data_IF_427920702047
#
_entry.id   IF_427920702047
#
_cell.length_a   1.000
_cell.length_b   1.000
_cell.length_c   1.000
_cell.angle_alpha   90.00
_cell.angle_beta   90.00
_cell.angle_gamma   90.00
#
_symmetry.space_group_name_H-M   'P 1'
#
loop_
_entity.id
_entity.type
_entity.pdbx_description
1 polymer ?
#
# COMPACT_ATOMS: atom_id res chain seq x y z
N UNK A 1 -24.31 4.06 12.16
CA UNK A 1 -23.77 3.01 11.50
C UNK A 1 -22.59 3.52 10.44
N UNK A 2 -22.42 2.75 9.98
CA UNK A 2 -21.04 2.83 8.96
C UNK A 2 -21.72 2.81 7.93
N UNK A 3 -21.33 3.72 6.86
CA UNK A 3 -22.61 3.75 5.53
C UNK A 3 -20.94 2.59 4.79
N UNK A 4 -21.79 1.47 4.12
CA UNK A 4 -20.52 0.52 3.73
C UNK A 4 -19.97 1.38 1.99
N UNK A 5 -18.51 1.10 1.97
CA UNK A 5 -17.73 1.00 0.72
C UNK A 5 -17.46 0.01 -0.01
N UNK A 6 -18.54 -0.36 -0.66
CA UNK A 6 -17.46 -1.64 -1.17
C UNK A 6 -17.14 -1.71 -2.45
N UNK A 7 -17.64 -0.72 -3.55
CA UNK A 7 -17.27 -0.58 -4.62
C UNK A 7 -17.03 0.86 -5.49
N UNK A 8 -16.04 1.14 -5.89
CA UNK A 8 -15.76 2.24 -6.79
C UNK A 8 -17.36 3.17 -7.90
N UNK A 9 -17.23 4.14 -7.44
CA UNK A 9 -18.63 5.04 -7.91
C UNK A 9 -18.38 4.97 -9.34
N UNK A 10 -19.13 4.26 -10.43
CA UNK A 10 -19.53 3.29 -11.34
C UNK A 10 -19.11 5.05 -12.48
N UNK A 11 -18.32 4.86 -13.66
CA UNK A 11 -18.07 5.48 -14.32
C UNK A 11 -17.12 6.77 -13.92
N UNK A 12 -16.39 6.19 -13.15
CA UNK A 12 -15.68 7.08 -12.42
C UNK A 12 -14.21 6.59 -12.87
N UNK A 13 -14.06 5.23 -12.99
CA UNK A 13 -13.11 4.30 -13.86
C UNK A 13 -11.84 5.41 -14.17
N UNK A 14 -11.83 5.94 -15.61
CA UNK A 14 -10.93 6.51 -15.86
C UNK A 14 -10.68 7.96 -14.73
N UNK A 15 -11.10 8.21 -14.07
CA UNK A 15 -11.08 9.70 -13.14
C UNK A 15 -10.12 9.00 -12.31
N UNK A 16 -10.25 7.71 -11.91
CA UNK A 16 -9.54 7.00 -10.95
C UNK A 16 -7.74 6.31 -11.50
N UNK A 17 -8.13 5.78 -12.19
CA UNK A 17 -6.73 5.73 -13.36
C UNK A 17 -6.00 7.13 -13.47
N UNK A 18 -6.44 8.21 -14.12
CA UNK A 18 -5.75 9.57 -14.39
C UNK A 18 -5.44 10.06 -12.83
N UNK A 19 -5.89 9.53 -12.02
CA UNK A 19 -5.77 10.11 -10.46
C UNK A 19 -4.14 9.22 -9.92
N UNK A 20 -4.39 7.97 -10.08
CA UNK A 20 -3.24 7.06 -9.69
C UNK A 20 -2.10 7.18 -11.05
N UNK A 21 -2.12 7.68 -12.18
CA UNK A 21 -0.84 7.83 -12.83
C UNK A 21 -0.42 9.43 -12.58
N UNK A 22 -1.08 10.01 -11.80
CA UNK A 22 -0.35 11.32 -11.26
C UNK A 22 0.24 10.68 -10.24
N UNK A 23 -0.14 10.05 -9.26
CA UNK A 23 0.00 10.00 -7.80
C UNK A 23 0.98 8.87 -8.16
N UNK A 24 1.51 8.19 -8.90
CA UNK A 24 2.24 7.26 -9.46
C UNK A 24 3.77 8.10 -9.48
N UNK A 25 3.91 9.09 -10.12
CA UNK A 25 4.99 10.09 -10.40
C UNK A 25 5.19 10.67 -9.14
N UNK A 26 3.90 11.72 -8.63
CA UNK A 26 4.36 11.86 -7.22
C UNK A 26 5.25 10.73 -5.97
N UNK A 27 4.62 9.80 -6.03
CA UNK A 27 5.35 8.39 -5.32
C UNK A 27 6.91 8.26 -5.57
N UNK A 28 7.06 8.19 -7.24
CA UNK A 28 8.29 8.55 -7.31
C UNK A 28 9.34 9.64 -6.65
N UNK A 29 9.17 10.43 -7.06
CA UNK A 29 9.32 11.50 -6.34
C UNK A 29 9.60 11.80 -5.03
N UNK A 30 8.86 11.11 -4.42
CA UNK A 30 8.43 10.87 -2.67
C UNK A 30 9.58 9.94 -2.29
N UNK A 31 9.65 8.77 -2.89
CA UNK A 31 10.69 7.68 -2.51
C UNK A 31 11.89 8.30 -2.83
N UNK A 32 12.52 8.70 -4.22
CA UNK A 32 13.40 8.71 -4.59
C UNK A 32 14.47 9.94 -3.69
N UNK A 33 13.85 10.73 -3.15
CA UNK A 33 14.26 11.89 -2.18
C UNK A 33 13.99 11.23 -0.41
N UNK A 34 13.91 9.90 -0.39
CA UNK A 34 13.91 8.79 0.82
C UNK A 34 13.27 9.82 2.12
N UNK A 35 11.68 10.48 1.44
CA UNK A 35 10.77 10.83 2.58
C UNK A 35 10.76 9.75 3.48
N UNK A 36 10.55 10.43 4.93
CA UNK A 36 10.18 9.17 6.09
C UNK A 36 8.82 8.15 4.89
N UNK A 37 8.83 6.87 5.79
CA UNK A 37 7.46 6.34 5.57
C UNK A 37 6.26 6.49 6.64
N UNK A 38 5.46 7.32 6.73
CA UNK A 38 4.55 7.63 7.11
C UNK A 38 2.68 7.56 7.16
N UNK A 39 2.16 7.23 8.22
CA UNK A 39 0.54 6.81 7.98
C UNK A 39 0.17 8.93 6.68
N UNK A 40 0.73 9.55 7.43
CA UNK A 40 0.04 10.51 6.74
C UNK A 40 0.52 10.98 5.30
N UNK A 41 1.57 9.91 5.03
CA UNK A 41 2.06 10.00 3.68
C UNK A 41 0.78 9.22 2.67
N UNK A 42 0.54 7.95 3.62
CA UNK A 42 -0.69 6.91 3.01
C UNK A 42 -2.31 7.74 2.68
N UNK A 43 -2.79 8.22 3.61
CA UNK A 43 -3.73 9.35 3.85
C UNK A 43 -4.04 10.16 2.24
N UNK A 44 -2.86 10.85 2.62
CA UNK A 44 -2.84 11.88 1.12
C UNK A 44 -2.68 11.05 0.10
N UNK A 45 -2.03 9.91 -0.41
CA UNK A 45 -2.10 8.78 -1.24
C UNK A 45 -3.64 8.68 -1.30
N UNK A 46 -3.95 8.45 -0.79
CA UNK A 46 -5.84 7.83 -0.60
C UNK A 46 -6.35 8.77 -0.61
N UNK A 47 -6.21 9.89 -0.56
CA UNK A 47 -7.38 11.49 -0.83
C UNK A 47 -7.06 11.57 -1.88
N UNK A 48 -5.91 11.42 -2.76
CA UNK A 48 -5.39 11.65 -4.51
C UNK A 48 -5.75 10.53 -5.27
N UNK A 49 -5.98 9.37 -4.96
CA UNK A 49 -6.28 8.21 -5.46
C UNK A 49 -8.12 8.34 -5.61
N UNK A 50 -8.90 9.51 -5.19
CA UNK A 50 -9.98 9.59 -4.94
C UNK A 50 -10.80 10.76 -5.01
N UNK A 51 -9.27 11.67 -5.73
CA UNK A 51 -9.73 13.29 -5.81
C UNK A 51 -10.91 13.39 -7.11
N UNK A 52 -11.86 14.18 -7.06
CA UNK A 52 -13.18 14.17 -8.09
C UNK A 52 -13.97 12.87 -8.13
N UNK A 53 -13.91 11.95 -7.42
CA UNK A 53 -14.63 10.90 -7.01
C UNK A 53 -15.53 10.97 -5.93
N UNK A 54 -17.01 10.52 -6.74
CA UNK A 54 -17.68 10.80 -5.45
C UNK A 54 -18.32 9.16 -4.60
N UNK A 55 -17.82 9.86 -3.35
CA UNK A 55 -18.13 8.88 -2.00
C UNK A 55 -18.79 8.36 -1.33
N UNK A 56 -19.32 7.77 -1.05
CA UNK A 56 -20.68 7.22 0.16
C UNK A 56 -20.39 8.48 1.61
N UNK A 57 -19.54 8.35 1.93
CA UNK A 57 -19.21 9.70 2.69
C UNK A 57 -17.73 10.32 2.43
N UNK A 58 -17.84 12.00 2.23
CA UNK A 58 -16.72 11.99 1.91
C UNK A 58 -15.27 12.07 2.31
N UNK A 59 -15.23 12.08 4.02
CA UNK A 59 -13.98 11.91 4.37
C UNK A 59 -13.42 10.32 4.41
N UNK A 60 -14.13 9.41 3.75
CA UNK A 60 -13.69 7.94 3.64
C UNK A 60 -12.29 7.86 2.68
N UNK A 61 -11.87 9.06 1.60
CA UNK A 61 -11.15 9.21 1.39
C UNK A 61 -9.65 10.22 2.31
N UNK A 62 -9.05 9.34 2.76
CA UNK A 62 -7.80 9.96 3.54
C UNK A 62 -7.93 9.56 5.21
N UNK A 63 -8.98 9.32 5.71
CA UNK A 63 -9.30 8.80 6.81
C UNK A 63 -9.20 7.79 7.28
N UNK A 64 -8.60 7.18 8.41
CA UNK A 64 -8.65 5.56 8.91
C UNK A 64 -9.59 5.30 9.92
N UNK A 65 -10.02 4.43 9.52
CA UNK A 65 -11.22 3.65 10.77
C UNK A 65 -10.56 4.02 12.42
N UNK A 66 -11.73 4.15 12.88
CA UNK A 66 -11.86 4.16 14.38
C UNK A 66 -10.58 5.06 15.23
N UNK A 67 -10.26 6.49 14.03
CA UNK A 67 -8.72 6.80 14.30
C UNK A 67 -9.23 8.24 15.41
N UNK A 68 -10.48 8.68 14.62
CA UNK A 68 -11.06 10.13 15.33
C UNK A 68 -12.57 9.94 14.91
N UNK A 69 -13.14 10.39 16.78
CA UNK A 69 -14.34 10.57 16.83
C UNK A 69 -15.11 11.76 16.34
N UNK A 70 -14.38 12.61 15.05
CA UNK A 70 -14.63 13.84 14.12
C UNK A 70 -15.35 12.83 13.12
N UNK A 71 -15.23 11.69 12.97
CA UNK A 71 -15.78 10.50 11.89
C UNK A 71 -16.32 9.46 12.10
N UNK A 72 -18.00 9.44 12.73
CA UNK A 72 -18.36 8.66 13.23
C UNK A 72 -18.63 7.54 11.92
N UNK A 73 -18.76 7.81 10.98
CA UNK A 73 -19.02 6.75 10.12
C UNK A 73 -17.96 5.47 9.78
N UNK A 74 -16.89 6.00 10.56
CA UNK A 74 -15.19 5.30 10.61
C UNK A 74 -15.00 4.77 11.65
N UNK A 75 -16.01 5.01 12.78
CA UNK A 75 -16.12 4.24 14.07
C UNK A 75 -16.89 2.83 14.03
N UNK A 76 -16.25 2.11 14.70
CA UNK A 76 -16.79 0.12 14.18
C UNK A 76 -16.89 0.31 12.91
N UNK A 77 -15.92 0.61 11.95
CA UNK A 77 -15.99 0.17 10.84
C UNK A 77 -15.24 -0.80 10.74
N UNK A 78 -15.61 -2.34 10.12
CA UNK A 78 -15.00 -3.35 9.78
C UNK A 78 -15.42 -3.53 8.70
N UNK A 79 -13.80 -4.31 8.11
CA UNK A 79 -14.01 -4.75 6.37
C UNK A 79 -13.18 -6.04 6.56
N UNK A 80 -13.46 -6.36 5.27
CA UNK A 80 -13.71 -8.00 5.21
C UNK A 80 -13.16 -8.53 3.81
N UNK A 81 -11.95 -9.16 3.75
CA UNK A 81 -11.79 -9.69 2.19
C UNK A 81 -12.02 -10.75 1.80
N UNK A 82 -13.17 -11.29 1.65
CA UNK A 82 -13.64 -12.63 0.82
C UNK A 82 -14.06 -12.96 1.96
N UNK A 83 -13.48 -14.49 2.98
CA UNK A 83 -13.57 -14.81 4.27
C UNK A 83 -12.21 -14.33 5.09
N UNK A 84 -11.74 -13.66 5.02
CA UNK A 84 -10.23 -12.79 5.69
C UNK A 84 -11.09 -11.45 6.69
N UNK A 85 -11.10 -11.43 7.64
CA UNK A 85 -11.08 -9.95 8.27
C UNK A 85 -9.85 -8.97 8.27
N UNK A 86 -10.06 -7.74 8.25
CA UNK A 86 -8.70 -6.93 8.21
C UNK A 86 -8.73 -7.00 9.90
N UNK A 87 -7.81 -5.86 10.44
CA UNK A 87 -7.22 -5.70 11.86
C UNK A 87 -8.57 -5.09 12.33
N UNK A 88 -9.44 -5.94 13.48
CA UNK A 88 -10.32 -4.94 14.52
C UNK A 88 -10.36 -3.65 14.06
N UNK A 89 -11.78 -2.57 13.80
CA UNK A 89 -11.66 -1.19 14.22
C UNK A 89 -10.49 -0.51 15.19
N UNK A 90 -11.02 -0.52 16.23
CA UNK A 90 -10.65 -0.44 17.31
C UNK A 90 -9.06 -0.59 17.98
N UNK A 91 -8.46 -1.78 16.74
CA UNK A 91 -6.71 -2.02 17.14
C UNK A 91 -6.38 -1.44 15.91
N UNK A 92 -6.76 -0.80 14.94
CA UNK A 92 -6.07 0.10 13.68
C UNK A 92 -5.27 0.98 13.78
N UNK A 93 -6.06 1.87 14.86
CA UNK A 93 -4.50 2.96 15.15
C UNK A 93 -3.08 2.61 15.73
N UNK A 94 -3.61 1.73 16.61
CA UNK A 94 -2.13 1.15 17.09
C UNK A 94 -1.26 0.43 16.17
N UNK A 95 -2.28 -0.71 15.56
CA UNK A 95 -1.36 -1.25 14.52
C UNK A 95 -0.50 -0.31 13.12
N UNK A 96 -1.39 0.79 13.36
CA UNK A 96 -0.73 1.61 12.17
C UNK A 96 0.47 2.32 12.67
N UNK A 97 0.62 2.70 13.85
CA UNK A 97 1.77 3.39 14.71
C UNK A 97 2.66 2.03 14.71
N UNK A 98 2.30 0.78 14.38
CA UNK A 98 3.37 0.19 15.30
C UNK A 98 4.12 0.12 13.26
N UNK A 99 3.05 -0.35 12.37
CA UNK A 99 3.62 -0.40 10.75
C UNK A 99 4.38 0.81 10.63
N UNK A 100 3.73 2.35 10.96
CA UNK A 100 4.95 3.34 10.77
C UNK A 100 6.37 3.41 11.08
N UNK A 101 6.27 2.69 12.58
CA UNK A 101 7.60 2.20 13.31
C UNK A 101 8.60 1.68 12.84
N UNK A 102 8.11 -0.06 12.27
CA UNK A 102 8.46 -1.07 11.64
C UNK A 102 9.29 -0.52 10.63
N UNK A 103 8.43 0.19 9.81
CA UNK A 103 8.80 0.51 8.41
C UNK A 103 9.79 1.31 8.67
N UNK A 104 9.88 2.69 9.19
CA UNK A 104 10.91 3.63 9.38
C UNK A 104 12.28 3.04 9.81
N UNK A 105 12.08 1.93 10.82
CA UNK A 105 13.63 1.14 11.40
C UNK A 105 14.02 0.05 10.28
N UNK A 106 13.44 -0.31 9.49
CA UNK A 106 13.57 -1.00 8.33
C UNK A 106 13.97 -0.72 7.50
N UNK A 107 13.76 0.56 6.94
CA UNK A 107 14.07 1.86 5.63
C UNK A 107 15.26 2.40 6.37
N UNK A 108 15.72 2.86 7.35
CA UNK A 108 16.58 3.43 7.86
C UNK A 108 17.62 2.45 7.80
N UNK A 109 18.03 1.03 8.39
CA UNK A 109 18.95 0.05 8.22
C UNK A 109 18.86 -0.23 6.95
N UNK A 110 18.26 0.07 5.78
CA UNK A 110 18.49 -0.28 4.66
C UNK A 110 19.01 0.69 3.27
N UNK A 111 18.85 1.95 4.05
CA UNK A 111 19.28 3.24 3.78
C UNK A 111 20.72 3.39 3.92
N UNK A 112 21.42 2.42 5.35
CA UNK A 112 22.76 2.96 5.18
C UNK A 112 23.71 1.32 4.24
N UNK A 113 23.10 0.70 3.72
CA UNK A 113 23.08 -0.47 3.14
C UNK A 113 23.40 0.17 1.29
N UNK A 114 21.89 0.64 0.92
CA UNK A 114 22.29 0.93 -0.49
C UNK A 114 21.89 3.15 -0.61
N UNK A 115 23.13 3.82 -0.47
CA UNK A 115 23.15 5.21 -0.43
C UNK A 115 21.90 5.78 -1.60
N UNK A 116 21.44 6.76 -1.33
CA UNK A 116 20.74 7.73 -2.08
C UNK A 116 21.25 7.95 -3.55
N UNK A 117 20.47 7.55 -4.43
CA UNK A 117 21.01 7.48 -5.85
C UNK A 117 21.61 5.42 -6.62
N UNK A 118 21.85 5.32 -5.61
CA UNK A 118 22.24 3.79 -5.60
C UNK A 118 21.43 2.60 -5.66
N UNK A 119 21.31 1.76 -6.42
CA UNK A 119 20.76 0.34 -6.23
C UNK A 119 21.53 -0.75 -6.10
N UNK A 120 20.46 -1.85 -5.40
CA UNK A 120 21.10 -3.36 -4.80
C UNK A 120 22.26 -3.71 -5.77
N UNK A 121 23.59 -3.52 -5.32
CA UNK A 121 24.99 -4.20 -5.72
C UNK A 121 24.79 -5.78 -5.62
N UNK A 122 23.90 -6.46 -4.45
CA UNK A 122 24.15 -7.88 -4.86
C UNK A 122 22.78 -8.96 -5.02
N UNK A 123 22.62 -9.72 -4.99
CA UNK A 123 21.61 -10.26 -5.42
C UNK A 123 20.74 -10.83 -3.69
N UNK A 124 21.49 -10.38 -2.78
CA UNK A 124 21.00 -10.58 -1.32
C UNK A 124 20.38 -9.10 -0.84
N UNK A 125 20.83 -7.92 -1.23
CA UNK A 125 20.32 -6.89 -1.11
C UNK A 125 18.95 -6.34 -2.09
N UNK A 126 19.01 -7.34 -3.17
CA UNK A 126 17.67 -7.08 -4.02
C UNK A 126 16.62 -7.63 -3.38
N UNK A 127 16.63 -8.81 -2.71
CA UNK A 127 15.82 -9.65 -2.36
C UNK A 127 15.10 -9.07 -1.22
N UNK A 128 16.42 -8.40 -0.35
CA UNK A 128 16.18 -7.75 0.82
C UNK A 128 15.06 -6.48 0.58
N UNK A 129 15.37 -5.69 -0.29
CA UNK A 129 14.39 -4.73 -0.65
C UNK A 129 13.15 -5.25 -1.24
N UNK A 130 12.92 -6.16 -1.83
CA UNK A 130 12.08 -7.18 -2.40
C UNK A 130 11.18 -7.37 -0.85
N UNK A 131 11.60 -8.02 0.28
CA UNK A 131 11.67 -8.75 1.51
C UNK A 131 10.73 -7.21 2.02
N UNK A 132 10.99 -6.08 2.27
CA UNK A 132 10.77 -4.90 2.75
C UNK A 132 9.50 -4.19 2.08
N UNK A 133 9.42 -4.47 0.96
CA UNK A 133 8.15 -3.98 -0.24
C UNK A 133 7.22 -5.04 0.25
N UNK A 134 7.49 -6.35 0.40
CA UNK A 134 6.40 -7.23 0.70
C UNK A 134 5.99 -7.20 1.93
N UNK A 135 6.42 -6.61 3.25
CA UNK A 135 6.49 -5.98 4.31
C UNK A 135 5.51 -5.40 4.48
N UNK A 136 5.71 -3.95 3.75
CA UNK A 136 5.09 -2.76 3.42
C UNK A 136 3.61 -3.46 2.25
N UNK A 137 3.24 -3.75 1.95
CA UNK A 137 2.28 -4.50 1.30
C UNK A 137 1.39 -5.24 1.64
N UNK A 138 2.05 -6.33 2.49
CA UNK A 138 1.18 -7.13 3.22
C UNK A 138 1.08 -6.98 4.40
N UNK A 139 1.56 -5.91 5.62
CA UNK A 139 0.72 -5.43 6.79
C UNK A 139 0.09 -4.20 6.08
N UNK A 140 0.27 -3.80 5.08
CA UNK A 140 -0.68 -2.63 5.15
C UNK A 140 -2.59 -3.39 4.17
N UNK A 141 -2.50 -4.49 3.93
CA UNK A 141 -3.43 -5.54 3.12
C UNK A 141 -4.09 -6.45 4.50
N UNK A 142 -3.18 -6.49 6.00
CA UNK A 142 -3.55 -7.20 6.87
C UNK A 142 -4.15 -5.60 7.68
N UNK A 143 -3.70 -5.06 8.04
CA UNK A 143 -4.43 -3.78 8.49
C UNK A 143 -5.63 -3.16 8.01
N UNK A 144 -5.88 -3.09 7.16
CA UNK A 144 -6.99 -2.56 6.09
C UNK A 144 -7.45 -0.89 6.64
N UNK A 145 -5.93 -0.19 6.80
CA UNK A 145 -6.70 0.80 7.48
C UNK A 145 -7.81 1.86 6.88
N UNK A 146 -8.40 1.82 5.69
CA UNK A 146 -9.25 2.67 5.44
C UNK A 146 -10.24 1.63 4.97
N UNK A 147 -12.01 2.33 4.94
CA UNK A 147 -13.06 1.71 4.49
C UNK A 147 -13.08 0.99 2.95
N UNK A 148 -12.36 1.55 1.88
CA UNK A 148 -12.18 0.79 0.80
C UNK A 148 -10.46 1.31 0.21
N UNK A 149 -9.61 0.68 -0.95
CA UNK A 149 -8.57 0.90 -2.05
C UNK A 149 -7.68 0.03 -0.94
N UNK A 150 -7.55 0.20 0.39
CA UNK A 150 -6.63 -0.56 0.75
C UNK A 150 -5.45 -1.60 0.00
N UNK A 151 -6.00 -2.23 -1.22
CA UNK A 151 -5.39 -2.88 -1.84
C UNK A 151 -4.54 -2.17 -3.22
N UNK A 152 -4.91 -0.45 -3.51
CA UNK A 152 -4.13 -0.11 -4.25
C UNK A 152 -3.09 0.81 -3.46
N UNK A 153 -3.39 1.25 -1.79
CA UNK A 153 -2.07 2.11 -1.14
C UNK A 153 -1.11 0.39 -0.85
N UNK A 154 -1.82 -0.37 -0.47
CA UNK A 154 -0.39 -1.94 -0.22
C UNK A 154 0.59 -1.75 -1.64
N UNK A 155 -0.11 -1.69 -3.03
CA UNK A 155 0.41 -1.50 -4.22
C UNK A 155 1.99 -0.32 -4.47
N UNK A 156 1.21 0.46 -3.56
CA UNK A 156 1.72 2.45 -3.71
C UNK A 156 3.45 1.95 -2.46
N UNK A 157 2.64 1.12 -1.69
CA UNK A 157 3.81 1.39 -0.55
C UNK A 157 4.88 0.17 -0.91
N UNK A 158 4.61 -1.09 -2.10
CA UNK A 158 5.30 -2.03 -2.68
C UNK A 158 6.60 -0.67 -3.41
N UNK A 159 5.61 -0.12 -4.31
CA UNK A 159 6.68 0.16 -5.34
C UNK A 159 7.45 1.55 -4.90
N UNK A 160 7.13 2.65 -3.47
CA UNK A 160 7.89 3.40 -3.11
C UNK A 160 8.87 2.87 -2.59
N UNK A 161 9.05 1.49 -1.69
CA UNK A 161 10.14 0.72 -1.68
C UNK A 161 11.11 0.58 -2.40
N UNK A 162 10.04 -0.19 -3.75
CA UNK A 162 11.25 -0.32 -4.70
C UNK A 162 12.24 0.94 -5.21
N UNK A 163 11.44 1.94 -5.50
CA UNK A 163 12.13 3.08 -6.23
C UNK A 163 12.81 3.79 -5.10
N UNK A 164 12.74 3.56 -3.89
CA UNK A 164 13.29 4.46 -2.74
C UNK A 164 14.82 3.63 -2.99
N UNK A 165 14.97 2.50 -3.64
CA UNK A 165 16.63 1.63 -3.65
C UNK A 165 16.72 1.59 -5.38
N UNK A 166 16.28 2.39 -6.30
CA UNK A 166 16.39 2.32 -7.11
C UNK A 166 15.77 1.25 -8.26
N UNK A 167 14.94 0.78 -7.75
CA UNK A 167 14.19 -0.20 -8.60
C UNK A 167 13.21 0.23 -9.43
N UNK A 168 12.37 -0.01 -10.41
CA UNK A 168 11.27 0.72 -11.39
C UNK A 168 10.11 0.82 -10.19
N UNK A 169 9.23 1.44 -11.07
CA UNK A 169 7.86 1.60 -10.31
C UNK A 169 7.29 0.54 -11.35
N UNK A 170 6.87 -1.00 -10.97
CA UNK A 170 6.57 -1.93 -11.88
C UNK A 170 5.67 -3.16 -11.09
N UNK A 171 4.81 -2.36 -9.65
CA UNK A 171 3.46 -2.88 -9.76
C UNK A 171 2.83 -2.18 -10.16
N UNK A 172 1.53 -2.77 -11.16
CA UNK A 172 0.43 -2.11 -11.91
C UNK A 172 -0.40 -1.45 -10.79
N UNK A 173 -1.07 -0.20 -10.27
CA UNK A 173 -2.07 0.14 -9.57
C UNK A 173 -3.35 -0.79 -9.85
N UNK A 174 -3.77 -0.57 -11.31
CA UNK A 174 -5.09 -1.06 -11.63
C UNK A 174 -4.62 -0.99 -13.21
N UNK A 175 -5.24 -1.81 -13.95
CA UNK A 175 -5.71 -2.95 -13.31
C UNK A 175 -4.70 -4.13 -12.08
N UNK A 176 -5.38 -4.19 -10.95
CA UNK A 176 -4.38 -5.26 -10.04
C UNK A 176 -3.45 -5.87 -10.99
N UNK A 177 -2.48 -6.61 -10.55
CA UNK A 177 -1.80 -8.11 -11.05
C UNK A 177 -2.52 -9.11 -11.18
N UNK A 178 -2.83 -9.85 -12.21
CA UNK A 178 -4.54 -10.47 -12.34
C UNK A 178 -3.82 -12.21 -12.26
N UNK A 179 -2.58 -12.31 -11.60
CA UNK A 179 -2.36 -13.71 -11.90
C UNK A 179 -2.51 -14.19 -10.46
N UNK A 180 -2.28 -15.40 -10.42
CA UNK A 180 -3.00 -16.48 -9.17
C UNK A 180 -2.08 -16.33 -8.13
N UNK A 181 -0.91 -16.52 -8.35
CA UNK A 181 0.49 -15.97 -7.26
C UNK A 181 0.67 -15.20 -7.09
N UNK A 182 -0.20 -13.26 -6.97
CA UNK A 182 -0.06 -12.48 -6.68
C UNK A 182 -1.70 -12.29 -5.63
N UNK A 183 -2.90 -13.02 -6.43
CA UNK A 183 -3.58 -12.74 -5.18
C UNK A 183 -3.33 -14.17 -4.15
N UNK A 184 -2.85 -14.93 -4.37
CA UNK A 184 -2.76 -15.99 -3.13
C UNK A 184 -1.80 -15.53 -2.28
N UNK A 185 -0.92 -14.58 -2.42
CA UNK A 185 0.04 -14.00 -1.71
C UNK A 185 -0.44 -12.99 -0.50
N UNK A 186 -1.53 -12.32 -1.51
CA UNK A 186 -2.40 -11.29 -0.76
C UNK A 186 -3.24 -11.86 0.16
N UNK A 187 -3.45 -12.78 -0.32
CA UNK A 187 -4.49 -13.62 1.10
C UNK A 187 -3.31 -14.50 2.13
N UNK A 188 -2.39 -14.72 2.06
CA UNK A 188 -1.63 -15.12 2.86
C UNK A 188 -0.52 -13.91 3.74
N UNK A 189 -0.46 -12.88 2.94
CA UNK A 189 -0.35 -11.58 4.11
C UNK A 189 -1.49 -11.09 5.15
N UNK A 190 -2.57 -11.31 4.44
CA UNK A 190 -3.95 -11.23 5.74
C UNK A 190 -3.77 -12.18 6.85
N UNK A 191 -2.97 -13.25 6.58
CA UNK A 191 -3.11 -14.13 7.76
C UNK A 191 -1.40 -13.93 8.46
N UNK A 192 -0.26 -12.91 8.01
CA UNK A 192 0.53 -12.32 8.44
C UNK A 192 2.16 -13.12 7.93
N UNK A 193 1.93 -14.09 6.59
CA UNK A 193 2.70 -14.01 5.92
C UNK A 193 2.66 -13.93 4.73
N UNK A 194 3.67 -12.62 4.71
CA UNK A 194 4.59 -12.00 3.34
C UNK A 194 5.41 -13.08 2.77
N UNK A 195 5.91 -13.95 2.85
CA UNK A 195 6.95 -14.97 1.79
C UNK A 195 6.76 -14.88 0.74
N UNK A 196 4.99 -15.48 0.54
CA UNK A 196 4.83 -15.93 -0.93
C UNK A 196 4.50 -14.14 -1.43
N UNK A 197 4.23 -12.93 -0.99
CA UNK A 197 4.37 -11.83 -1.75
C UNK A 197 6.06 -11.42 -1.65
N UNK A 198 6.80 -11.71 -1.39
CA UNK A 198 8.21 -11.70 -2.19
C UNK A 198 8.43 -12.07 -3.74
N UNK A 199 8.16 -13.29 -3.28
CA UNK A 199 8.53 -14.31 -4.76
C UNK A 199 7.01 -14.01 -5.37
N UNK A 200 6.24 -13.01 -5.77
CA UNK A 200 4.93 -12.75 -6.22
C UNK A 200 5.85 -10.86 -6.75
N UNK A 201 6.39 -10.29 -6.15
CA UNK A 201 7.28 -9.03 -6.27
C UNK A 201 8.10 -9.77 -6.97
N UNK A 202 9.12 -10.14 -6.62
CA UNK A 202 10.64 -10.86 -7.42
C UNK A 202 9.91 -11.23 -8.89
N UNK A 203 8.41 -11.96 -9.27
CA UNK A 203 8.25 -12.57 -10.49
C UNK A 203 7.48 -10.80 -11.40
N UNK A 204 6.57 -10.04 -11.09
CA UNK A 204 6.31 -8.91 -11.31
C UNK A 204 7.72 -7.96 -12.06
N UNK A 205 8.78 -7.78 -11.03
CA UNK A 205 9.91 -7.45 -12.10
C UNK A 205 10.72 -7.88 -12.53
N UNK A 206 11.14 -9.01 -12.39
CA UNK A 206 11.76 -9.76 -13.96
C UNK A 206 10.15 -9.66 -15.02
N UNK A 207 9.56 -9.61 -14.82
CA UNK A 207 8.49 -9.60 -15.84
C UNK A 207 9.17 -8.16 -16.77
N UNK A 208 8.74 -6.90 -15.93
CA UNK A 208 8.93 -5.45 -16.09
C UNK A 208 10.09 -5.32 -16.51
N UNK A 209 11.44 -5.90 -16.07
CA UNK A 209 12.86 -5.86 -16.44
C UNK A 209 12.67 -6.69 -18.33
N UNK A 210 12.06 -7.80 -18.62
CA UNK A 210 12.00 -8.56 -19.79
C UNK A 210 11.26 -7.82 -20.85
N UNK A 211 10.33 -6.81 -20.69
CA UNK A 211 9.50 -6.35 -21.31
C UNK A 211 9.92 -4.73 -22.21
#
# INVERSE_FOLDING_TARGET
MPIPWNYDATGFEAQIEANLDRLGTQVVAQAALRLPPTVALAQEWHRETYRGVPLPVPYYAGEVRDADQRFPELIGYEVAVGTARGTPSSDVPAALSGFETGLQAVVARMDGVIPVGARPGAPADLFRVLEIAAIAHGEWVRIHPFANGNGRLARLWANWVAVRYGLPFFVALKPRPANLPYAAAAAASMRGDDRLMTVALLTLLNRHISS
#
